data_IF_075106772017
#
_entry.id   IF_075106772017
#
_cell.length_a   1.000
_cell.length_b   1.000
_cell.length_c   1.000
_cell.angle_alpha   90.00
_cell.angle_beta   90.00
_cell.angle_gamma   90.00
#
_symmetry.space_group_name_H-M   'P 1'
#
loop_
_entity.id
_entity.type
_entity.pdbx_description
1 polymer ?
#
# COMPACT_ATOMS: atom_id res chain seq x y z
N UNK A 1 -9.26 13.71 -6.05
CA UNK A 1 -8.93 13.23 -6.94
C UNK A 1 -8.25 11.82 -6.39
N UNK A 2 -8.54 10.90 -7.09
CA UNK A 2 -7.20 9.23 -7.11
C UNK A 2 -6.31 10.14 -7.72
N UNK A 3 -6.44 10.50 -8.72
CA UNK A 3 -5.38 11.13 -9.71
C UNK A 3 -4.05 11.82 -8.62
N UNK A 4 -4.43 12.50 -7.67
CA UNK A 4 -3.46 12.94 -7.19
C UNK A 4 -2.94 12.72 -5.66
N UNK A 5 -3.62 10.90 -5.79
CA UNK A 5 -2.87 10.50 -4.56
C UNK A 5 -1.44 9.70 -5.11
N UNK A 6 -1.06 9.71 -3.36
CA UNK A 6 0.22 8.86 -4.01
C UNK A 6 0.05 7.36 -3.67
N UNK A 7 1.13 6.19 -3.95
CA UNK A 7 0.97 5.10 -3.88
C UNK A 7 2.34 4.41 -3.45
N UNK A 8 1.46 3.81 -2.29
CA UNK A 8 2.63 3.55 -1.63
C UNK A 8 3.09 1.79 -1.71
N UNK A 9 4.15 1.66 -1.71
CA UNK A 9 4.51 -0.44 -1.85
C UNK A 9 5.07 -0.86 -0.89
N UNK A 10 5.06 -2.05 0.10
CA UNK A 10 5.94 -2.54 0.80
C UNK A 10 5.93 -3.68 0.42
N UNK A 11 6.90 -4.56 -0.31
CA UNK A 11 7.05 -6.17 -0.42
C UNK A 11 8.09 -6.69 0.49
N UNK A 12 7.29 -8.00 1.11
CA UNK A 12 8.04 -8.78 2.52
C UNK A 12 7.98 -10.14 1.81
N UNK A 13 9.12 -11.12 2.54
CA UNK A 13 9.18 -11.68 2.11
C UNK A 13 8.31 -12.93 3.70
N UNK A 14 6.79 -13.35 3.37
CA UNK A 14 6.03 -14.14 4.12
C UNK A 14 4.81 -13.16 4.77
N UNK A 15 3.78 -13.77 5.35
CA UNK A 15 2.28 -12.69 5.11
C UNK A 15 2.87 -12.23 6.53
N UNK A 16 3.70 -12.84 7.43
CA UNK A 16 3.38 -12.39 9.04
C UNK A 16 4.18 -10.70 8.99
N UNK A 17 5.47 -10.89 8.28
CA UNK A 17 5.57 -9.42 8.27
C UNK A 17 4.89 -8.07 7.18
N UNK A 18 4.40 -9.10 5.96
CA UNK A 18 3.74 -7.87 5.42
C UNK A 18 2.07 -7.31 6.29
N UNK A 19 1.56 -8.11 7.56
CA UNK A 19 0.69 -7.95 7.92
C UNK A 19 0.93 -6.85 8.80
N UNK A 20 2.17 -7.17 9.68
CA UNK A 20 2.61 -6.28 10.88
C UNK A 20 2.81 -4.66 9.68
N UNK A 21 3.94 -4.83 9.08
CA UNK A 21 3.56 -3.85 8.03
C UNK A 21 2.39 -2.84 7.44
N UNK A 22 1.71 -3.53 6.95
CA UNK A 22 0.30 -3.30 6.89
C UNK A 22 -0.64 -2.34 8.04
N UNK A 23 -0.70 -2.82 9.23
CA UNK A 23 -0.68 -2.60 10.41
C UNK A 23 -0.02 -1.20 10.72
N UNK A 24 1.11 -1.52 10.64
CA UNK A 24 1.76 -0.32 11.28
C UNK A 24 2.15 0.89 10.26
N UNK A 25 1.59 0.88 8.68
CA UNK A 25 1.49 1.90 8.16
C UNK A 25 -0.25 2.58 8.27
N UNK A 26 -0.93 2.13 8.35
CA UNK A 26 -2.47 2.54 8.59
C UNK A 26 -2.26 3.31 10.46
N UNK A 27 -1.71 2.78 11.28
CA UNK A 27 -1.73 3.52 12.45
C UNK A 27 -0.90 4.54 12.23
N UNK A 28 0.24 4.84 11.38
CA UNK A 28 1.18 5.83 11.42
C UNK A 28 1.07 7.01 10.43
N UNK A 29 -0.13 6.62 9.71
CA UNK A 29 -0.12 7.79 9.47
C UNK A 29 -2.22 7.93 8.25
N UNK A 30 -2.51 8.68 7.85
CA UNK A 30 -3.61 8.29 6.80
C UNK A 30 -3.92 8.25 5.52
N UNK A 31 -3.63 7.01 5.69
CA UNK A 31 -3.71 6.24 4.43
C UNK A 31 -4.37 5.07 4.78
N UNK A 32 -5.08 4.72 2.81
CA UNK A 32 -5.93 3.77 2.82
C UNK A 32 -5.45 2.57 2.68
N UNK A 33 -5.50 1.27 3.14
CA UNK A 33 -4.84 0.07 2.33
C UNK A 33 -6.07 -0.40 1.31
N UNK A 34 -4.96 -0.24 0.07
CA UNK A 34 -5.55 -0.92 -1.26
C UNK A 34 -5.87 -2.30 -1.39
N UNK A 35 -5.01 -2.97 -0.96
CA UNK A 35 -4.93 -4.13 -0.65
C UNK A 35 -3.42 -5.27 -0.61
N UNK A 36 -3.35 -6.70 -0.88
CA UNK A 36 -2.03 -7.03 -0.34
C UNK A 36 -2.58 -8.20 -1.98
N UNK A 37 -1.12 -8.73 -2.34
CA UNK A 37 -1.31 -9.57 -3.43
C UNK A 37 0.45 -10.43 -3.37
N UNK A 38 -0.19 -11.62 -3.15
CA UNK A 38 0.78 -12.89 -3.18
C UNK A 38 1.30 -13.21 -4.44
N UNK A 39 2.90 -12.90 -4.30
CA UNK A 39 3.00 -12.95 -6.31
C UNK A 39 3.81 -14.23 -6.52
N UNK A 40 4.04 -15.36 -5.12
CA UNK A 40 4.90 -16.95 -5.20
C UNK A 40 5.67 -16.39 -4.69
N UNK A 41 6.64 -17.51 -4.44
CA UNK A 41 7.97 -17.75 -3.64
C UNK A 41 7.98 -16.98 -2.10
N UNK A 42 6.96 -17.24 -1.50
CA UNK A 42 6.97 -16.46 -0.41
C UNK A 42 6.28 -15.04 -0.28
N UNK A 43 6.58 -13.98 -1.81
CA UNK A 43 6.49 -12.51 -1.41
C UNK A 43 5.16 -12.06 -1.19
N UNK A 44 4.85 -10.99 -0.87
CA UNK A 44 3.82 -10.64 -0.62
C UNK A 44 4.17 -8.84 -0.60
N UNK A 45 2.80 -8.45 -1.26
CA UNK A 45 2.69 -6.86 -1.54
C UNK A 45 1.99 -6.11 -0.89
N UNK A 46 2.04 -4.98 0.22
CA UNK A 46 0.84 -3.97 0.16
C UNK A 46 1.13 -2.76 -0.24
N UNK A 47 -0.06 -2.39 -0.50
CA UNK A 47 -0.65 -1.09 -1.02
C UNK A 47 -1.17 -0.36 -0.15
N UNK A 48 -0.42 1.08 -0.14
CA UNK A 48 -1.66 1.91 0.66
C UNK A 48 -2.02 3.08 -0.51
N UNK A 49 -2.80 3.86 -0.18
CA UNK A 49 -2.97 5.17 -1.37
C UNK A 49 -3.40 6.11 -0.09
N UNK A 50 -2.93 7.54 -0.62
CA UNK A 50 -3.28 8.79 0.07
C UNK A 50 -1.91 10.45 -0.42
N UNK A 51 -2.03 10.62 0.40
CA UNK A 51 -1.66 12.05 0.54
C UNK A 51 0.32 11.74 0.52
N UNK A 52 1.11 12.25 -0.39
CA UNK A 52 2.09 12.07 -0.29
C UNK A 52 3.01 11.37 0.55
N UNK A 53 2.85 12.57 1.44
CA UNK A 53 3.67 13.25 3.05
C UNK A 53 2.97 11.67 3.81
N UNK A 54 1.62 11.56 3.62
CA UNK A 54 1.19 10.84 4.55
C UNK A 54 1.64 9.45 4.12
N UNK A 55 1.85 9.23 2.89
CA UNK A 55 2.39 7.72 2.02
C UNK A 55 3.71 7.46 2.36
N UNK A 56 4.92 8.36 2.22
CA UNK A 56 5.56 8.41 3.09
C UNK A 56 5.93 7.57 4.41
N UNK A 57 5.37 8.55 4.95
CA UNK A 57 5.27 8.44 6.91
C UNK A 57 4.87 6.81 6.98
N UNK A 58 3.65 6.71 5.99
CA UNK A 58 3.10 5.39 6.27
C UNK A 58 4.34 3.81 5.94
N UNK A 59 4.69 3.97 4.57
CA UNK A 59 5.55 3.68 4.09
C UNK A 59 7.08 3.47 5.34
N UNK A 60 7.68 4.16 5.32
CA UNK A 60 8.82 4.03 6.59
C UNK A 60 8.17 3.67 7.93
N UNK A 61 6.86 3.70 8.45
CA UNK A 61 6.71 2.77 9.41
C UNK A 61 6.75 1.19 9.12
N UNK A 62 5.94 0.92 7.92
CA UNK A 62 5.70 -0.26 8.09
C UNK A 62 6.74 -0.83 7.58
N UNK A 63 7.82 -0.13 6.94
CA UNK A 63 9.45 -1.29 6.77
C UNK A 63 10.20 -1.25 8.18
N UNK A 64 10.09 -0.11 8.85
CA UNK A 64 10.43 -0.50 10.08
C UNK A 64 10.20 -1.67 10.83
N UNK A 65 8.56 -1.66 10.77
CA UNK A 65 7.76 -2.82 11.49
C UNK A 65 7.74 -3.92 10.83
N UNK A 66 8.06 -4.16 9.75
CA UNK A 66 8.37 -5.30 8.67
C UNK A 66 10.14 -6.09 9.03
N UNK A 67 10.55 -5.30 9.65
CA UNK A 67 12.25 -6.39 9.35
C UNK A 67 12.28 -6.58 10.93
N UNK A 68 11.02 -5.91 11.58
CA UNK A 68 11.66 -7.15 13.15
C UNK A 68 11.21 -7.67 13.33
N UNK A 69 10.05 -8.55 12.23
CA UNK A 69 9.44 -9.78 12.92
C UNK A 69 9.63 -10.96 11.20
N UNK A 70 10.32 -10.00 10.23
CA UNK A 70 10.60 -11.22 8.89
C UNK A 70 11.52 -10.10 8.52
N UNK A 71 11.42 -10.81 6.73
CA UNK A 71 12.35 -9.96 5.83
C UNK A 71 12.01 -8.90 4.67
N UNK A 72 12.41 -7.79 4.91
CA UNK A 72 11.99 -6.53 3.99
C UNK A 72 12.57 -7.03 3.05
N UNK A 73 12.08 -6.81 1.99
CA UNK A 73 12.62 -7.29 0.06
C UNK A 73 12.64 -5.56 -0.60
N UNK A 74 11.50 -4.79 -0.44
CA UNK A 74 11.64 -3.77 -1.39
C UNK A 74 10.20 -2.50 -0.50
N UNK A 75 10.65 -1.34 -0.57
CA UNK A 75 9.59 -0.25 -0.60
C UNK A 75 9.43 0.86 -1.58
N UNK A 76 8.24 1.34 -1.99
CA UNK A 76 8.84 1.91 -2.80
C UNK A 76 7.36 3.23 -2.88
N UNK A 77 7.56 4.60 -3.40
CA UNK A 77 6.45 5.13 -3.01
C UNK A 77 6.24 6.07 -4.55
N UNK A 78 5.03 6.06 -4.98
CA UNK A 78 5.23 6.97 -6.79
C UNK A 78 4.11 8.13 -6.08
N UNK A 79 4.87 9.23 -5.97
CA UNK A 79 4.10 10.23 -5.49
C UNK A 79 2.57 10.43 -6.35
N UNK A 80 2.87 10.20 -8.00
CA UNK A 80 1.87 10.53 -8.30
C UNK A 80 1.57 9.88 -9.69
N UNK A 81 0.98 8.65 -9.58
CA UNK A 81 1.23 7.76 -10.51
C UNK A 81 0.16 7.45 -11.38
N UNK A 82 0.70 7.54 -12.99
CA UNK A 82 -0.36 7.83 -14.11
C UNK A 82 -1.75 7.09 -13.53
N UNK A 83 -2.93 7.50 -14.77
CA UNK A 83 -3.86 7.40 -14.30
C UNK A 83 -4.20 5.83 -14.65
N UNK A 84 -3.63 5.80 -15.95
CA UNK A 84 -3.62 4.16 -16.13
C UNK A 84 -2.91 3.07 -15.44
N UNK A 85 -2.06 3.84 -14.37
CA UNK A 85 -1.89 2.95 -13.84
C UNK A 85 -2.59 2.01 -12.60
N UNK A 86 -3.85 2.82 -12.40
CA UNK A 86 -5.10 2.49 -11.70
C UNK A 86 -6.16 1.04 -11.87
N UNK A 87 -5.53 0.58 -13.13
CA UNK A 87 -6.31 -0.27 -13.96
C UNK A 87 -5.77 -1.24 -13.45
N UNK A 88 -4.16 -1.85 -13.57
CA UNK A 88 -3.53 -2.97 -13.07
C UNK A 88 -3.30 -3.31 -11.44
N UNK A 89 -3.74 -2.62 -11.34
CA UNK A 89 -3.58 -2.17 -9.12
C UNK A 89 -4.84 -3.08 -8.75
N UNK A 90 -4.07 -4.05 -7.59
CA UNK A 90 -5.42 -5.11 -7.22
C UNK A 90 -6.36 -3.89 -6.88
N UNK A 91 -7.70 -4.54 -6.98
CA UNK A 91 -8.64 -3.42 -6.11
C UNK A 91 -8.76 -2.71 -6.75
N UNK A 92 -8.82 -2.47 -8.24
CA UNK A 92 -9.02 -1.29 -8.73
C UNK A 92 -9.84 -0.11 -8.15
N UNK A 93 -10.52 0.85 -8.69
CA UNK A 93 -11.13 1.89 -7.90
C UNK A 93 -12.48 1.64 -8.81
N UNK A 94 -13.72 1.75 -7.65
CA UNK A 94 -14.91 0.88 -8.38
C UNK A 94 -15.84 2.46 -8.52
N UNK A 95 -15.84 2.43 -9.75
CA UNK A 95 -16.66 3.78 -9.88
C UNK A 95 -17.53 3.99 -9.70
N UNK A 96 -17.95 4.92 -9.20
CA UNK A 96 -18.66 5.19 -8.55
C UNK A 96 -19.96 4.55 -7.57
N UNK A 97 -19.73 3.44 -7.99
CA UNK A 97 -20.62 2.92 -7.09
C UNK A 97 -21.11 3.74 -5.87
N UNK A 98 -20.61 3.05 -5.12
CA UNK A 98 -20.49 3.16 -4.28
C UNK A 98 -21.22 4.57 -3.58
N UNK A 99 -20.18 5.42 -4.07
CA UNK A 99 -20.34 6.79 -3.40
C UNK A 99 -21.35 7.16 -4.15
N UNK A 100 -21.75 6.82 -4.98
CA UNK A 100 -22.88 7.38 -5.56
C UNK A 100 -23.81 7.42 -5.15
N UNK A 101 -24.08 6.46 -4.39
CA UNK A 101 -25.17 5.94 -3.94
C UNK A 101 -25.34 6.59 -2.86
N UNK A 102 -25.06 7.15 -2.50
CA UNK A 102 -25.04 7.84 -1.01
C UNK A 102 -25.23 8.98 -1.18
#
# INVERSE_FOLDING_TARGET
MASSMALGMIETKGLVSAIEAADAMVKAANVNLVGKTLVGGGLVTIMVRGDVGAVKAATDAGAAAAVKVGELISVHVIPRPHEEIEMILPNPPVKNVAKEEQ
#
